data_IF_233925817357
#
_entry.id   IF_233925817357
#
_cell.length_a   1.000
_cell.length_b   1.000
_cell.length_c   1.000
_cell.angle_alpha   90.00
_cell.angle_beta   90.00
_cell.angle_gamma   90.00
#
_symmetry.space_group_name_H-M   'P 1'
#
loop_
_entity.id
_entity.type
_entity.pdbx_description
1 polymer ?
#
# COMPACT_ATOMS: atom_id res chain seq x y z
N UNK A 1 24.68 -0.37 -10.65
CA UNK A 1 22.73 -0.82 -9.81
C UNK A 1 21.71 -0.07 -10.61
N UNK A 2 21.92 0.92 -11.67
CA UNK A 2 21.01 1.62 -11.92
C UNK A 2 20.87 0.90 -13.76
N UNK A 3 21.78 0.10 -14.10
CA UNK A 3 21.43 -0.64 -15.50
C UNK A 3 21.11 -1.75 -15.30
N UNK A 4 21.27 -2.27 -14.11
CA UNK A 4 20.03 -3.85 -13.48
C UNK A 4 19.00 -3.60 -13.68
N UNK A 5 18.68 -2.45 -12.66
CA UNK A 5 16.85 -2.49 -12.52
C UNK A 5 16.49 -2.03 -14.14
N UNK A 6 17.17 -0.92 -14.56
CA UNK A 6 16.91 -1.06 -16.01
C UNK A 6 16.49 -2.42 -17.03
N UNK A 7 17.51 -3.20 -16.63
CA UNK A 7 17.39 -4.30 -17.56
C UNK A 7 15.85 -5.39 -16.96
N UNK A 8 15.70 -5.49 -15.63
CA UNK A 8 14.45 -5.77 -14.87
C UNK A 8 13.31 -5.33 -15.64
N UNK A 9 13.39 -3.88 -15.41
CA UNK A 9 12.27 -2.98 -16.03
C UNK A 9 11.63 -3.54 -17.54
N UNK A 10 12.64 -3.70 -17.99
CA UNK A 10 12.49 -3.87 -19.57
C UNK A 10 12.05 -5.53 -19.64
N UNK A 11 12.52 -6.25 -19.07
CA UNK A 11 12.34 -7.67 -18.67
C UNK A 11 11.15 -7.57 -18.90
N UNK A 12 11.03 -6.86 -17.50
CA UNK A 12 8.99 -7.37 -17.16
C UNK A 12 8.14 -6.73 -17.96
N UNK A 13 8.72 -5.53 -19.00
CA UNK A 13 7.65 -4.94 -20.01
C UNK A 13 7.54 -5.92 -21.00
N UNK A 14 8.58 -6.86 -21.66
CA UNK A 14 9.05 -7.37 -22.39
C UNK A 14 7.96 -9.14 -22.15
N UNK A 15 7.60 -9.20 -20.59
CA UNK A 15 6.37 -10.15 -20.23
C UNK A 15 5.29 -9.96 -19.64
N UNK A 16 4.91 -8.75 -20.42
CA UNK A 16 3.82 -7.76 -19.50
C UNK A 16 2.49 -9.00 -19.59
N UNK A 17 2.21 -9.43 -20.42
CA UNK A 17 1.21 -10.27 -20.94
C UNK A 17 1.62 -12.01 -19.74
N UNK A 18 2.77 -12.87 -19.55
CA UNK A 18 2.98 -13.29 -18.51
C UNK A 18 3.16 -12.78 -17.48
N UNK A 19 3.03 -11.52 -16.84
CA UNK A 19 3.12 -10.98 -15.71
C UNK A 19 1.04 -10.53 -15.35
N UNK A 20 0.50 -10.57 -16.24
CA UNK A 20 -0.88 -9.88 -16.54
C UNK A 20 -1.54 -11.69 -15.93
N UNK A 21 -1.42 -12.62 -16.68
CA UNK A 21 -1.91 -13.84 -16.03
C UNK A 21 -1.13 -14.34 -14.79
N UNK A 22 -0.12 -14.01 -14.35
CA UNK A 22 0.19 -14.51 -12.71
C UNK A 22 -0.58 -13.54 -11.81
N UNK A 23 -0.55 -12.14 -12.51
CA UNK A 23 -1.18 -11.39 -11.00
C UNK A 23 -2.95 -11.71 -11.14
N UNK A 24 -3.86 -12.11 -12.31
CA UNK A 24 -4.94 -12.86 -12.61
C UNK A 24 -4.85 -14.19 -11.80
N UNK A 25 -4.15 -14.85 -11.98
CA UNK A 25 -3.81 -16.59 -11.28
C UNK A 25 -3.72 -16.09 -9.34
N UNK A 26 -2.92 -15.17 -9.21
CA UNK A 26 -3.01 -14.75 -7.85
C UNK A 26 -4.08 -13.72 -7.39
N UNK A 27 -4.84 -13.11 -8.10
CA UNK A 27 -6.14 -12.37 -7.94
C UNK A 27 -7.29 -13.46 -7.46
N UNK A 28 -7.24 -14.62 -8.52
CA UNK A 28 -8.24 -15.73 -8.10
C UNK A 28 -8.07 -16.80 -6.80
N UNK A 29 -6.14 -16.70 -6.93
CA UNK A 29 -6.23 -17.52 -5.69
C UNK A 29 -6.49 -17.22 -4.41
N UNK A 30 -6.79 -15.72 -4.16
CA UNK A 30 -7.02 -14.81 -2.89
C UNK A 30 -8.47 -14.92 -2.47
N UNK A 31 -9.08 -15.52 -3.45
CA UNK A 31 -10.60 -15.99 -3.17
C UNK A 31 -10.63 -17.52 -3.48
N UNK A 32 -10.06 -18.46 -3.22
CA UNK A 32 -10.08 -19.73 -4.22
C UNK A 32 -10.42 -20.52 -2.52
N UNK A 33 -11.68 -21.12 -2.74
CA UNK A 33 -11.82 -21.81 -1.81
C UNK A 33 -12.97 -21.11 -0.55
N UNK A 34 -12.86 -20.12 -0.77
CA UNK A 34 -13.40 -19.35 0.31
C UNK A 34 -14.93 -18.83 0.01
N UNK A 35 -15.93 -19.24 0.72
CA UNK A 35 -17.29 -19.18 0.52
C UNK A 35 -17.51 -17.61 0.42
N UNK A 36 -16.93 -16.47 1.02
CA UNK A 36 -17.22 -15.15 0.75
C UNK A 36 -16.91 -14.76 -0.08
N UNK A 37 -15.95 -15.74 -0.94
CA UNK A 37 -14.81 -14.88 -2.21
C UNK A 37 -14.14 -13.51 -1.77
N UNK A 38 -14.42 -12.46 -2.51
CA UNK A 38 -13.95 -11.16 -2.45
C UNK A 38 -14.11 -10.34 -1.41
N UNK A 39 -15.46 -10.82 -0.99
CA UNK A 39 -15.87 -9.99 0.37
C UNK A 39 -14.79 -9.92 1.36
N UNK A 40 -13.67 -11.34 2.04
CA UNK A 40 -12.91 -11.37 2.77
C UNK A 40 -11.83 -10.51 2.55
N UNK A 41 -11.71 -10.31 1.39
CA UNK A 41 -10.54 -9.34 0.71
C UNK A 41 -10.49 -7.73 1.34
N UNK A 42 -11.84 -7.90 1.16
CA UNK A 42 -11.75 -6.26 1.62
C UNK A 42 -12.74 -5.61 2.77
N UNK A 43 -13.03 -6.43 3.59
CA UNK A 43 -13.72 -6.48 4.55
C UNK A 43 -12.35 -6.39 5.78
N UNK A 44 -11.30 -7.21 5.74
CA UNK A 44 -9.91 -6.46 6.65
C UNK A 44 -9.92 -5.06 6.83
N UNK A 45 -9.49 -4.62 5.49
CA UNK A 45 -9.46 -2.86 5.35
C UNK A 45 -10.05 -1.93 5.45
N UNK A 46 -11.71 -2.67 5.11
CA UNK A 46 -13.09 -1.62 5.23
C UNK A 46 -13.37 -1.44 7.14
N UNK A 47 -12.85 -2.76 7.95
CA UNK A 47 -13.11 -3.00 9.11
C UNK A 47 -12.46 -2.22 10.40
N UNK A 48 -10.90 -2.18 9.95
CA UNK A 48 -10.02 -1.94 10.25
C UNK A 48 -10.33 -0.55 10.53
N UNK A 49 -10.19 0.29 9.02
CA UNK A 49 -10.40 1.61 8.58
C UNK A 49 -11.80 2.57 9.70
N UNK A 50 -12.78 1.69 9.59
CA UNK A 50 -14.21 1.63 10.46
C UNK A 50 -13.42 1.88 11.76
N UNK A 51 -13.55 1.34 12.12
CA UNK A 51 -13.08 0.53 13.74
C UNK A 51 -12.04 2.01 14.39
N UNK A 52 -10.67 2.27 13.67
CA UNK A 52 -9.86 3.64 13.85
C UNK A 52 -10.84 4.65 13.32
N UNK A 53 -11.77 4.91 12.81
CA UNK A 53 -12.71 6.23 12.09
C UNK A 53 -13.58 6.18 13.75
N UNK A 54 -14.10 5.11 14.26
CA UNK A 54 -15.31 5.13 15.49
C UNK A 54 -13.69 5.82 16.36
N UNK A 55 -13.09 5.43 17.07
CA UNK A 55 -12.22 5.35 17.98
C UNK A 55 -11.92 6.80 17.79
N UNK A 56 -11.11 7.27 17.16
CA UNK A 56 -10.23 9.06 16.80
C UNK A 56 -11.47 9.70 16.04
N UNK A 57 -12.75 9.49 15.57
CA UNK A 57 -13.91 10.58 15.43
C UNK A 57 -14.74 10.78 16.54
N UNK A 58 -15.48 9.67 17.03
CA UNK A 58 -16.22 9.27 17.46
C UNK A 58 -15.79 9.06 19.02
N UNK A 59 -15.53 8.78 19.71
CA UNK A 59 -15.34 8.08 21.31
C UNK A 59 -13.74 9.29 21.61
N UNK A 60 -12.62 9.94 20.96
CA UNK A 60 -11.84 10.95 21.24
C UNK A 60 -12.64 11.62 20.58
N UNK A 61 -13.65 12.44 20.17
CA UNK A 61 -13.71 13.42 19.40
C UNK A 61 -12.94 14.54 19.11
N UNK A 62 -11.78 13.66 18.34
CA UNK A 62 -10.61 14.73 17.79
C UNK A 62 -10.82 15.30 16.99
N UNK A 63 -11.36 17.29 17.36
CA UNK A 63 -11.21 18.16 16.57
C UNK A 63 -10.01 18.73 15.71
N UNK A 64 -9.47 18.43 14.74
CA UNK A 64 -8.57 19.50 13.92
C UNK A 64 -8.82 21.00 14.52
N UNK A 65 -7.50 21.64 14.97
CA UNK A 65 -7.92 23.03 14.98
C UNK A 65 -8.13 23.92 14.26
N UNK A 66 -8.76 25.35 14.37
CA UNK A 66 -9.21 25.69 13.72
C UNK A 66 -8.96 26.04 11.80
N UNK A 67 -7.27 25.80 12.04
CA UNK A 67 -6.88 25.88 10.86
C UNK A 67 -6.79 24.66 9.81
N UNK A 68 -7.73 23.54 10.06
CA UNK A 68 -8.18 22.66 9.55
C UNK A 68 -8.46 22.50 8.18
N UNK A 69 -8.81 22.27 7.27
CA UNK A 69 -9.42 22.31 6.11
C UNK A 69 -11.05 21.15 6.28
N UNK A 70 -11.05 20.60 7.58
CA UNK A 70 -12.36 19.65 7.66
C UNK A 70 -12.76 19.41 9.12
N UNK A 71 -14.18 19.87 9.65
CA UNK A 71 -13.99 20.15 11.08
C UNK A 71 -14.24 18.58 11.80
N UNK A 72 -13.92 17.46 11.32
CA UNK A 72 -13.90 16.23 11.53
C UNK A 72 -13.13 15.26 11.21
N UNK A 73 -11.96 14.58 11.97
CA UNK A 73 -10.85 13.90 11.81
C UNK A 73 -10.83 12.94 10.73
N UNK A 74 -12.53 12.05 10.19
CA UNK A 74 -12.48 11.12 9.86
C UNK A 74 -12.04 10.92 8.73
N UNK A 75 -12.32 12.05 7.47
CA UNK A 75 -11.68 11.80 6.07
C UNK A 75 -10.64 11.76 5.71
N UNK A 76 -9.63 12.61 6.59
CA UNK A 76 -7.93 12.45 6.45
C UNK A 76 -7.67 10.48 6.92
N UNK A 77 -8.06 10.20 7.98
CA UNK A 77 -7.90 8.92 8.57
C UNK A 77 -8.21 7.90 7.48
N UNK A 78 -9.58 8.51 7.08
CA UNK A 78 -9.90 6.67 6.13
C UNK A 78 -8.77 6.61 4.92
N UNK A 79 -8.40 8.13 4.39
CA UNK A 79 -8.00 8.01 3.40
C UNK A 79 -6.45 7.81 3.70
N UNK A 80 -5.39 8.16 4.50
CA UNK A 80 -4.33 7.87 5.13
C UNK A 80 -4.54 5.98 5.27
N UNK A 81 -5.86 5.70 6.04
CA UNK A 81 -5.26 4.23 6.86
C UNK A 81 -5.67 3.52 5.04
N UNK A 82 -6.50 3.58 4.33
CA UNK A 82 -6.61 2.83 3.07
C UNK A 82 -5.32 2.84 1.95
N UNK A 83 -4.61 3.95 2.04
CA UNK A 83 -3.27 4.13 1.42
C UNK A 83 -2.29 3.47 2.32
N UNK A 84 -2.20 3.31 3.59
CA UNK A 84 -1.38 1.84 3.98
C UNK A 84 -1.58 0.70 4.03
N UNK A 85 -3.43 0.75 4.27
CA UNK A 85 -3.35 -1.16 4.10
C UNK A 85 -3.18 -1.68 2.52
N UNK A 86 -3.18 -0.56 2.08
CA UNK A 86 -2.98 -0.79 0.14
C UNK A 86 -1.12 -1.62 0.20
N UNK A 87 -0.60 -0.19 0.40
CA UNK A 87 0.86 -0.49 1.00
C UNK A 87 1.47 -1.74 1.60
N UNK A 88 0.96 -1.96 2.77
CA UNK A 88 1.25 -2.74 3.31
C UNK A 88 1.08 -4.72 2.83
N UNK A 89 -0.22 -4.78 2.39
CA UNK A 89 -0.24 -5.72 1.64
C UNK A 89 0.32 -5.78 0.42
N UNK A 90 0.83 -5.00 -0.57
CA UNK A 90 1.62 -4.72 -1.56
C UNK A 90 2.92 -5.48 -1.35
N UNK A 91 3.45 -4.77 0.00
CA UNK A 91 4.81 -5.33 0.53
C UNK A 91 5.00 -6.33 1.24
N UNK A 92 3.84 -6.83 1.68
CA UNK A 92 3.84 -8.25 3.07
C UNK A 92 3.90 -9.43 1.95
N UNK A 93 3.04 -8.81 0.91
CA UNK A 93 2.81 -10.51 -0.22
C UNK A 93 3.94 -10.20 -1.43
N UNK A 94 4.80 -9.30 -2.19
CA UNK A 94 5.64 -8.78 -2.45
C UNK A 94 7.02 -9.52 -1.46
N UNK A 95 7.29 -9.07 -0.53
CA UNK A 95 8.63 -10.08 0.33
C UNK A 95 8.17 -11.63 0.32
N UNK A 96 7.23 -12.29 0.39
CA UNK A 96 6.46 -13.49 0.29
C UNK A 96 6.65 -14.10 -0.95
N UNK A 97 6.71 -13.39 -1.90
CA UNK A 97 6.35 -13.70 -3.28
C UNK A 97 6.91 -14.97 -3.74
N UNK A 98 8.70 -14.74 -3.62
CA UNK A 98 10.09 -15.11 -3.88
C UNK A 98 10.04 -16.29 -3.36
N UNK A 99 9.77 -16.34 -1.78
CA UNK A 99 9.51 -17.89 -0.96
C UNK A 99 8.51 -18.88 -2.02
N UNK A 100 7.30 -18.39 -1.95
CA UNK A 100 6.34 -18.70 -2.27
C UNK A 100 6.57 -19.45 -3.84
N UNK A 101 7.56 -18.96 -4.65
CA UNK A 101 7.92 -19.48 -5.96
C UNK A 101 9.30 -20.43 -6.25
N UNK A 102 9.83 -20.65 -5.12
CA UNK A 102 11.09 -21.57 -4.80
C UNK A 102 10.68 -22.70 -5.77
N UNK A 103 9.63 -23.67 -5.87
CA UNK A 103 9.28 -24.53 -6.80
C UNK A 103 9.47 -24.45 -7.82
N UNK A 104 8.82 -22.94 -8.36
CA UNK A 104 8.61 -22.87 -10.05
C UNK A 104 10.02 -22.18 -10.40
N UNK A 105 11.13 -21.51 -9.70
CA UNK A 105 12.31 -20.99 -10.10
C UNK A 105 12.78 -22.40 -10.71
N UNK A 106 12.62 -23.04 -9.61
CA UNK A 106 14.05 -24.52 -9.85
C UNK A 106 13.69 -25.05 -11.21
N UNK A 107 12.22 -24.94 -11.51
CA UNK A 107 11.68 -25.79 -12.85
C UNK A 107 12.26 -24.63 -13.86
N UNK A 108 11.60 -23.32 -13.58
CA UNK A 108 12.19 -22.73 -15.26
C UNK A 108 12.48 -21.17 -14.84
N UNK A 109 13.25 -21.03 -15.40
CA UNK A 109 14.75 -19.78 -14.80
C UNK A 109 13.54 -18.57 -15.16
N UNK A 110 12.89 -17.99 -14.67
CA UNK A 110 12.24 -16.85 -14.76
C UNK A 110 13.03 -15.59 -13.71
N UNK A 111 12.40 -14.42 -14.43
CA UNK A 111 13.48 -13.14 -13.79
C UNK A 111 12.48 -13.12 -12.11
N UNK A 112 13.41 -13.11 -11.27
CA UNK A 112 13.06 -12.74 -9.96
C UNK A 112 12.15 -11.51 -9.93
N UNK A 113 12.53 -10.73 -10.10
CA UNK A 113 11.48 -9.88 -10.31
C UNK A 113 10.18 -9.44 -10.48
N UNK A 114 10.18 -10.31 -11.40
CA UNK A 114 8.72 -11.24 -11.89
C UNK A 114 7.70 -10.88 -10.54
N UNK A 115 8.12 -12.13 -10.05
CA UNK A 115 7.08 -12.18 -8.51
C UNK A 115 7.45 -11.25 -7.16
N UNK A 116 7.68 -10.17 -7.20
CA UNK A 116 7.35 -9.07 -6.14
C UNK A 116 6.13 -8.25 -7.84
N UNK A 117 6.69 -8.09 -8.76
CA UNK A 117 5.82 -7.54 -9.70
C UNK A 117 4.29 -8.33 -9.55
N UNK A 118 3.98 -9.30 -9.94
CA UNK A 118 2.63 -9.96 -9.76
C UNK A 118 2.20 -9.66 -8.73
N UNK A 119 2.94 -9.69 -7.38
CA UNK A 119 2.21 -9.60 -6.14
C UNK A 119 1.45 -8.30 -5.77
N UNK A 120 2.38 -7.25 -5.86
CA UNK A 120 2.63 -5.57 -5.73
C UNK A 120 0.92 -5.61 -7.21
N UNK A 121 0.90 -5.59 -8.53
CA UNK A 121 -0.42 -5.71 -9.07
C UNK A 121 -0.89 -6.11 -8.60
N UNK A 122 -1.09 -7.33 -8.19
CA UNK A 122 -2.87 -8.10 -7.71
C UNK A 122 -3.28 -6.92 -6.55
N UNK A 123 -2.35 -6.54 -5.47
CA UNK A 123 -2.72 -6.03 -4.82
C UNK A 123 -3.07 -4.72 -4.81
N UNK A 124 -2.91 -4.27 -5.89
CA UNK A 124 -3.11 -2.70 -6.67
C UNK A 124 -4.25 -2.63 -7.24
N UNK A 125 -4.95 -4.39 -8.05
CA UNK A 125 -6.01 -3.97 -8.45
C UNK A 125 -7.15 -4.46 -7.09
N UNK A 126 -6.88 -4.69 -6.17
CA UNK A 126 -7.53 -5.49 -5.18
C UNK A 126 -8.30 -4.10 -4.52
N UNK A 127 -7.42 -2.88 -4.22
CA UNK A 127 -7.11 -1.65 -3.24
C UNK A 127 -7.53 -0.56 -4.40
N UNK A 128 -7.23 -0.83 -5.58
CA UNK A 128 -7.44 0.58 -6.73
C UNK A 128 -9.68 0.92 -6.61
N UNK A 129 -10.48 0.00 -6.09
CA UNK A 129 -11.71 0.51 -6.01
C UNK A 129 -11.98 1.13 -5.26
N UNK A 130 -11.11 0.30 -3.78
CA UNK A 130 -11.55 1.79 -2.59
C UNK A 130 -10.50 2.89 -2.36
N UNK A 131 -9.77 2.97 -3.35
CA UNK A 131 -8.30 4.16 -3.33
C UNK A 131 -9.54 4.98 -4.44
N UNK A 132 -10.27 4.42 -5.31
CA UNK A 132 -10.84 5.65 -6.17
C UNK A 132 -12.40 5.59 -5.84
N UNK A 133 -12.82 4.90 -4.88
CA UNK A 133 -14.07 5.30 -4.38
C UNK A 133 -13.87 6.43 -3.25
N UNK A 134 -12.37 6.93 -2.87
CA UNK A 134 -12.12 8.22 -2.49
C UNK A 134 -11.88 9.37 -3.49
N UNK A 135 -12.37 9.12 -4.63
CA UNK A 135 -12.75 10.46 -5.48
C UNK A 135 -14.25 11.27 -5.35
N UNK A 136 -15.07 10.65 -5.43
CA UNK A 136 -16.26 11.03 -5.36
C UNK A 136 -16.58 11.76 -4.48
N UNK A 137 -16.02 11.39 -2.63
CA UNK A 137 -15.90 12.45 -1.72
C UNK A 137 -15.07 13.66 -1.93
N UNK A 138 -13.81 13.37 -2.35
CA UNK A 138 -12.66 14.76 -3.25
C UNK A 138 -13.97 15.58 -4.03
N UNK A 139 -14.26 15.01 -4.93
CA UNK A 139 -15.12 15.98 -6.08
C UNK A 139 -16.07 16.74 -5.22
N UNK A 140 -17.07 16.56 -4.50
CA UNK A 140 -17.52 17.07 -3.53
C UNK A 140 -17.28 18.35 -2.96
N UNK A 141 -16.11 17.81 -2.30
CA UNK A 141 -15.15 19.06 -1.73
C UNK A 141 -14.28 20.10 -2.24
N UNK A 142 -13.99 19.40 -3.32
CA UNK A 142 -12.84 20.54 -4.05
C UNK A 142 -13.42 21.19 -5.43
N UNK A 143 -14.71 20.99 -5.93
CA UNK A 143 -15.34 21.17 -7.46
C UNK A 143 -14.07 21.64 -8.74
N UNK A 144 -14.17 20.13 -9.07
CA UNK A 144 -12.90 20.07 -9.75
C UNK A 144 -11.62 20.46 -10.22
N UNK A 145 -10.90 21.25 -9.34
CA UNK A 145 -9.46 21.47 -9.48
C UNK A 145 -8.17 20.81 -9.83
N UNK A 146 -7.56 21.03 -10.33
CA UNK A 146 -6.56 20.60 -11.01
C UNK A 146 -5.73 19.88 -9.97
N UNK A 147 -5.73 19.94 -8.97
CA UNK A 147 -5.24 18.49 -7.85
C UNK A 147 -5.80 16.73 -7.91
N UNK A 148 -6.96 16.97 -8.27
CA UNK A 148 -7.48 15.80 -8.67
C UNK A 148 -6.38 14.76 -9.69
N UNK A 149 -5.98 15.41 -10.78
CA UNK A 149 -5.27 14.67 -11.58
C UNK A 149 -3.60 14.35 -10.93
N UNK A 150 -3.34 15.02 -9.65
CA UNK A 150 -2.32 14.48 -9.01
C UNK A 150 -2.33 13.10 -8.19
N UNK A 151 -4.12 12.79 -8.29
CA UNK A 151 -4.46 11.11 -7.30
C UNK A 151 -3.61 9.76 -8.64
N UNK A 152 -3.77 10.14 -9.97
CA UNK A 152 -2.64 9.54 -10.53
C UNK A 152 -1.50 8.99 -10.70
N UNK A 153 -0.62 10.26 -10.66
CA UNK A 153 0.73 10.10 -10.08
C UNK A 153 1.41 9.63 -8.78
N UNK A 154 0.25 10.08 -7.72
CA UNK A 154 0.55 9.80 -6.28
C UNK A 154 0.45 8.05 -6.26
N UNK A 155 -0.52 7.16 -6.99
CA UNK A 155 -1.00 6.36 -7.16
C UNK A 155 -0.19 5.46 -7.89
N UNK A 156 0.81 5.87 -8.83
CA UNK A 156 1.91 5.04 -9.30
C UNK A 156 3.08 5.43 -8.85
N UNK A 157 3.62 6.56 -7.80
CA UNK A 157 4.04 6.46 -6.81
C UNK A 157 4.32 5.50 -5.80
N UNK A 158 3.20 5.13 -5.30
CA UNK A 158 2.86 4.48 -4.23
C UNK A 158 3.33 3.02 -4.87
N UNK A 159 2.77 2.53 -5.88
CA UNK A 159 2.78 1.61 -6.50
C UNK A 159 4.49 0.77 -6.97
N UNK A 160 5.08 2.49 -7.06
CA UNK A 160 6.45 2.02 -7.57
C UNK A 160 7.40 1.63 -5.94
N UNK A 161 6.70 2.66 -5.27
CA UNK A 161 8.03 2.46 -3.93
C UNK A 161 7.28 0.81 -3.19
N UNK A 162 6.06 0.35 -3.36
CA UNK A 162 5.67 -1.07 -3.03
C UNK A 162 6.55 -1.89 -3.58
N UNK A 163 6.00 -1.44 -5.02
CA UNK A 163 7.29 -2.77 -5.65
C UNK A 163 8.61 -2.62 -5.78
N UNK A 164 9.49 -1.49 -5.65
CA UNK A 164 10.56 -1.37 -4.99
C UNK A 164 11.22 -1.95 -3.45
N UNK A 165 10.17 -1.60 -2.43
CA UNK A 165 10.06 -2.47 -0.97
C UNK A 165 10.24 -3.93 -1.15
N UNK A 166 9.31 -4.45 -1.73
CA UNK A 166 8.83 -5.67 -2.03
C UNK A 166 9.92 -6.38 -2.38
N UNK A 167 10.22 -6.24 -3.15
CA UNK A 167 11.84 -6.80 -4.13
C UNK A 167 12.79 -6.63 -3.46
N UNK A 168 13.21 -5.64 -2.74
CA UNK A 168 14.35 -5.83 -1.90
C UNK A 168 13.98 -6.94 -0.59
N UNK A 169 12.66 -6.78 -0.46
CA UNK A 169 12.36 -7.42 0.98
C UNK A 169 12.43 -8.97 0.35
N UNK A 170 12.09 -9.09 -0.90
CA UNK A 170 11.88 -10.31 -1.20
C UNK A 170 13.10 -11.11 -1.02
N UNK A 171 14.18 -10.37 -1.90
CA UNK A 171 15.86 -11.20 -1.94
C UNK A 171 15.95 -11.30 -0.22
N UNK A 172 15.79 -10.22 0.41
CA UNK A 172 16.51 -10.23 1.87
C UNK A 172 15.34 -11.57 2.69
N UNK A 173 14.39 -11.54 2.71
CA UNK A 173 13.73 -13.04 3.19
C UNK A 173 14.24 -14.16 2.49
N UNK A 174 14.74 -14.35 1.23
CA UNK A 174 14.93 -15.89 0.77
C UNK A 174 16.20 -15.97 1.71
N UNK A 175 17.51 -14.34 1.73
CA UNK A 175 18.51 -14.75 2.27
C UNK A 175 18.09 -15.50 3.77
N UNK A 176 17.21 -14.50 4.48
CA UNK A 176 17.36 -14.62 5.95
C UNK A 176 15.61 -14.57 6.36
N UNK A 177 15.50 -16.03 6.99
CA UNK A 177 13.49 -15.84 7.08
C UNK A 177 13.01 -14.57 8.14
N UNK A 178 13.96 -14.29 9.03
CA UNK A 178 13.95 -13.46 10.04
C UNK A 178 13.30 -12.06 9.53
N UNK A 179 13.67 -11.45 8.22
CA UNK A 179 13.07 -10.05 7.89
C UNK A 179 11.93 -10.38 7.81
N UNK A 180 10.96 -11.32 7.41
CA UNK A 180 9.45 -12.03 7.31
C UNK A 180 8.86 -11.36 8.98
N UNK A 181 9.42 -11.75 9.93
CA UNK A 181 8.76 -11.14 11.06
C UNK A 181 9.17 -9.80 11.59
N UNK A 182 10.29 -9.73 11.04
CA UNK A 182 10.64 -7.77 11.70
C UNK A 182 9.87 -7.20 10.48
N UNK A 183 9.63 -7.28 9.52
CA UNK A 183 8.81 -6.41 8.36
C UNK A 183 7.32 -6.05 8.76
N UNK A 184 6.71 -7.44 9.29
CA UNK A 184 5.28 -7.48 9.49
C UNK A 184 5.20 -6.48 10.95
N UNK A 185 6.44 -6.63 12.14
CA UNK A 185 6.21 -6.16 13.27
C UNK A 185 6.46 -4.64 12.58
N UNK A 186 7.47 -3.81 11.77
CA UNK A 186 7.25 -2.70 11.12
C UNK A 186 6.02 -2.19 10.84
N UNK A 187 5.57 -2.77 10.10
CA UNK A 187 3.83 -2.61 9.00
C UNK A 187 3.06 -2.13 10.06
N UNK A 188 3.17 -3.18 11.13
CA UNK A 188 1.79 -2.78 12.04
C UNK A 188 2.09 -1.37 13.00
N UNK A 189 3.54 -1.44 13.37
CA UNK A 189 3.89 -0.17 14.06
C UNK A 189 3.98 0.86 12.69
N UNK A 190 3.88 0.85 11.83
CA UNK A 190 4.40 1.96 10.81
C UNK A 190 2.82 2.63 10.67
N UNK A 191 1.65 2.44 10.69
CA UNK A 191 0.54 3.16 10.96
C UNK A 191 0.61 4.08 11.62
N UNK A 192 1.61 3.93 13.28
CA UNK A 192 1.40 5.02 14.18
C UNK A 192 2.99 5.78 14.38
N UNK A 193 3.50 5.47 12.99
CA UNK A 193 4.86 6.21 12.83
C UNK A 193 4.70 6.68 11.66
N UNK A 194 3.48 7.01 10.94
CA UNK A 194 3.02 8.13 9.90
C UNK A 194 2.39 9.13 10.14
N UNK A 195 1.83 9.95 9.46
CA UNK A 195 0.64 11.16 9.28
C UNK A 195 -0.60 9.85 8.96
N UNK A 196 -0.91 9.09 9.50
CA UNK A 196 -2.02 8.34 8.85
C UNK A 196 -3.07 8.81 9.89
N UNK A 197 -2.91 8.64 11.58
CA UNK A 197 -3.67 8.64 12.46
C UNK A 197 -3.53 9.89 13.12
N UNK A 198 -2.97 10.81 12.81
CA UNK A 198 -2.73 12.51 13.17
C UNK A 198 -2.08 12.86 12.48
N UNK A 199 -2.36 14.36 12.25
CA UNK A 199 -1.66 15.26 11.41
C UNK A 199 -0.73 15.33 11.80
N UNK A 200 0.29 15.90 10.90
CA UNK A 200 1.96 16.36 10.97
C UNK A 200 2.20 17.75 12.20
N UNK A 201 0.75 18.46 12.42
CA UNK A 201 1.08 19.50 12.97
C UNK A 201 1.03 19.24 14.67
N UNK A 202 0.14 17.48 15.03
CA UNK A 202 0.54 17.23 16.48
C UNK A 202 1.33 16.62 16.69
N UNK A 203 2.53 16.36 15.61
CA UNK A 203 3.86 15.77 16.62
C UNK A 203 4.82 16.81 16.52
N UNK A 204 5.32 16.45 18.07
CA UNK A 204 6.38 17.19 18.67
C UNK A 204 7.70 17.47 17.23
N UNK A 205 7.92 19.12 17.18
CA UNK A 205 9.01 19.38 16.10
C UNK A 205 10.43 18.55 16.15
N UNK A 206 11.09 18.72 17.45
CA UNK A 206 11.83 18.00 18.04
C UNK A 206 12.18 16.06 16.78
N UNK A 207 11.34 16.07 16.76
CA UNK A 207 10.68 14.48 16.58
C UNK A 207 9.78 14.00 14.99
N UNK A 208 9.89 15.14 14.47
CA UNK A 208 8.88 15.22 13.04
C UNK A 208 9.68 14.40 12.16
N UNK A 209 11.14 14.53 11.92
CA UNK A 209 11.49 13.70 11.08
C UNK A 209 11.61 12.30 11.01
N UNK A 210 11.82 12.25 12.15
CA UNK A 210 11.45 10.20 12.53
C UNK A 210 10.24 9.31 11.56
N UNK A 211 8.96 10.60 11.07
CA UNK A 211 8.41 10.40 10.21
C UNK A 211 8.28 10.18 8.68
N UNK A 212 9.53 11.33 8.35
CA UNK A 212 10.16 11.02 7.08
C UNK A 212 10.99 10.09 6.68
N UNK A 213 11.57 8.72 7.56
CA UNK A 213 11.64 7.60 7.52
C UNK A 213 10.84 6.66 7.01
N UNK A 214 9.63 6.55 7.02
CA UNK A 214 8.52 5.99 6.93
C UNK A 214 8.01 6.36 4.98
N UNK A 215 8.12 5.81 4.28
CA UNK A 215 8.30 5.65 2.71
C UNK A 215 6.73 6.36 2.41
N UNK A 216 6.08 5.77 2.99
CA UNK A 216 4.48 6.29 2.83
C UNK A 216 4.20 7.64 3.12
N UNK A 217 5.03 8.39 4.07
CA UNK A 217 4.35 9.57 4.54
C UNK A 217 4.35 10.52 3.70
N UNK A 218 5.21 10.87 2.43
CA UNK A 218 5.08 11.52 1.41
C UNK A 218 3.88 11.17 0.51
N UNK A 219 3.12 10.29 0.18
CA UNK A 219 1.92 9.34 -0.61
C UNK A 219 1.04 9.71 -0.03
N UNK A 220 0.96 9.74 1.30
CA UNK A 220 0.10 9.81 2.97
C UNK A 220 -0.66 11.38 2.68
N UNK A 221 0.31 12.46 3.23
CA UNK A 221 0.41 13.16 2.59
C UNK A 221 -0.37 14.32 1.29
N UNK A 222 0.41 13.44 0.48
CA UNK A 222 -0.19 13.65 -0.83
C UNK A 222 -1.82 13.33 -1.08
N UNK A 223 -2.35 12.78 -0.81
CA UNK A 223 -3.67 12.11 -0.39
C UNK A 223 -4.48 13.04 0.38
N UNK A 224 -4.15 13.39 1.29
CA UNK A 224 -4.56 14.04 2.22
C UNK A 224 -4.97 15.97 1.79
#
# INVERSE_FOLDING_TARGET
MCRALLADCRQLWRLRELLAVLARRELGARTAGAAGGWLWVWLPPLLTTAAYFLLFDVVFGMRLGAAAPTARVGTFLVVGMLAWSAFADATQRGMMSLLEAGGLLHKNPLPPALFPARAVLASGVVFAPLLLALLPLYMGAHQWRAGVWALLPLLLLQGLLSFLLAYLLAILAAALRDVVQGVQLLLSLGVFLSPVLFPLTLFPERWRWLLWLNPMTAPVLGYQ
#
